data_IF_187008531694
#
_entry.id   IF_187008531694
#
_cell.length_a   1.000
_cell.length_b   1.000
_cell.length_c   1.000
_cell.angle_alpha   90.00
_cell.angle_beta   90.00
_cell.angle_gamma   90.00
#
_symmetry.space_group_name_H-M   'P 1'
#
loop_
_entity.id
_entity.type
_entity.pdbx_description
1 polymer ?
#
# COMPACT_ATOMS: atom_id res chain seq x y z
N UNK A 1 -47.48 -21.77 3.88
CA UNK A 1 -46.77 -21.69 5.33
C UNK A 1 -45.35 -21.03 6.08
N UNK A 2 -44.56 -21.15 4.93
CA UNK A 2 -43.33 -20.22 5.18
C UNK A 2 -42.75 -19.12 4.82
N UNK A 3 -43.76 -18.63 3.21
CA UNK A 3 -43.90 -17.14 3.05
C UNK A 3 -44.50 -16.49 3.61
N UNK A 4 -45.85 -16.89 4.39
CA UNK A 4 -46.70 -16.46 5.51
C UNK A 4 -45.71 -16.30 6.91
N UNK A 5 -45.45 -16.98 7.28
CA UNK A 5 -44.70 -16.94 8.34
C UNK A 5 -43.35 -15.73 8.24
N UNK A 6 -43.14 -15.42 7.19
CA UNK A 6 -41.71 -14.66 6.93
C UNK A 6 -42.75 -13.26 6.95
N UNK A 7 -44.09 -12.60 6.16
CA UNK A 7 -44.55 -11.74 5.97
C UNK A 7 -44.93 -11.04 7.28
N UNK A 8 -45.77 -11.98 7.91
CA UNK A 8 -45.84 -11.80 9.71
C UNK A 8 -44.63 -11.83 10.31
N UNK A 9 -43.53 -12.23 10.28
CA UNK A 9 -42.80 -11.90 11.50
C UNK A 9 -41.72 -11.14 11.20
N UNK A 10 -41.49 -11.23 9.58
CA UNK A 10 -39.94 -10.39 9.47
C UNK A 10 -39.99 -8.86 9.44
N UNK A 11 -39.78 -8.01 10.21
CA UNK A 11 -39.66 -6.74 9.87
C UNK A 11 -39.16 -6.53 8.21
N UNK A 12 -39.99 -5.14 7.83
CA UNK A 12 -39.94 -5.13 6.34
C UNK A 12 -38.72 -3.79 6.40
N UNK A 13 -37.90 -3.75 5.90
CA UNK A 13 -36.98 -2.59 5.61
C UNK A 13 -37.12 -1.45 6.30
N UNK A 14 -38.12 -0.75 5.93
CA UNK A 14 -38.88 0.84 6.59
C UNK A 14 -39.01 0.73 8.24
N UNK A 15 -38.88 -0.57 8.98
CA UNK A 15 -39.29 -1.12 10.26
C UNK A 15 -37.91 -1.54 10.95
N UNK A 16 -36.71 -1.61 10.05
CA UNK A 16 -35.32 -2.40 10.40
C UNK A 16 -35.17 -1.13 11.37
N UNK A 17 -33.94 -1.60 11.92
CA UNK A 17 -33.03 -0.56 13.24
C UNK A 17 -32.10 0.19 11.74
N UNK A 18 -31.97 1.65 12.11
CA UNK A 18 -30.96 2.72 11.67
C UNK A 18 -29.69 1.91 11.40
N UNK A 19 -29.37 2.76 10.43
CA UNK A 19 -27.79 2.89 10.04
C UNK A 19 -27.31 3.86 11.02
N UNK A 20 -25.79 3.52 11.18
CA UNK A 20 -24.86 4.89 11.99
C UNK A 20 -24.06 5.72 11.21
N UNK A 21 -24.13 6.66 10.79
CA UNK A 21 -23.24 7.69 10.19
C UNK A 21 -22.06 7.85 11.24
N UNK A 22 -20.89 8.28 10.18
CA UNK A 22 -19.25 7.86 10.80
C UNK A 22 -19.37 9.44 11.77
N UNK A 23 -20.16 10.19 11.63
CA UNK A 23 -20.82 11.21 12.80
C UNK A 23 -20.97 10.82 13.87
N UNK A 24 -22.47 9.57 13.93
CA UNK A 24 -22.67 9.02 14.86
C UNK A 24 -24.42 9.73 14.40
N UNK A 25 -25.10 10.27 13.82
CA UNK A 25 -26.56 10.13 13.51
C UNK A 25 -26.50 9.10 12.98
N UNK A 26 -28.25 8.62 13.25
CA UNK A 26 -28.91 7.88 13.06
C UNK A 26 -29.47 7.92 11.33
N UNK A 27 -29.21 7.16 10.99
CA UNK A 27 -29.70 7.02 9.04
C UNK A 27 -31.02 6.26 9.16
N UNK A 28 -32.08 6.75 9.62
CA UNK A 28 -33.17 5.70 8.91
C UNK A 28 -33.74 5.72 7.45
N UNK A 29 -33.85 4.34 7.15
CA UNK A 29 -34.27 4.09 6.22
C UNK A 29 -36.33 4.82 5.49
N UNK A 30 -35.90 5.24 4.78
CA UNK A 30 -36.94 6.61 3.82
C UNK A 30 -36.84 6.49 2.59
N UNK A 31 -38.06 6.04 1.61
CA UNK A 31 -38.13 6.25 0.04
C UNK A 31 -37.84 7.83 -0.19
N UNK A 32 -38.50 8.66 0.08
CA UNK A 32 -38.53 10.18 -0.10
C UNK A 32 -37.66 10.78 0.11
N UNK A 33 -36.57 10.15 0.59
CA UNK A 33 -35.40 11.70 1.35
C UNK A 33 -33.99 10.75 0.44
N UNK A 34 -33.09 11.72 0.05
CA UNK A 34 -31.95 11.77 -0.75
C UNK A 34 -31.49 10.68 -0.78
N UNK A 35 -30.72 9.98 -1.84
CA UNK A 35 -30.62 8.60 -1.89
C UNK A 35 -28.99 8.57 -0.99
N UNK A 36 -29.26 7.34 -0.67
CA UNK A 36 -27.98 6.62 0.32
C UNK A 36 -27.58 5.09 0.24
N UNK A 37 -26.81 4.60 -0.38
CA UNK A 37 -26.45 3.15 -0.72
C UNK A 37 -25.16 3.00 0.14
N UNK A 38 -24.92 1.74 0.86
CA UNK A 38 -23.91 1.23 1.18
C UNK A 38 -23.28 0.17 0.33
N UNK A 39 -22.05 0.01 -0.10
CA UNK A 39 -21.26 -0.93 -0.68
C UNK A 39 -21.51 -2.23 0.34
N UNK A 40 -21.63 -3.29 -0.19
CA UNK A 40 -21.04 -4.17 1.06
C UNK A 40 -19.95 -5.35 0.61
N UNK A 41 -20.09 -5.43 -0.84
CA UNK A 41 -19.37 -6.41 -1.67
C UNK A 41 -18.88 -6.00 -2.96
N UNK A 42 -17.49 -6.33 -2.71
CA UNK A 42 -17.23 -6.26 -4.62
C UNK A 42 -16.53 -7.46 -5.00
N UNK A 43 -16.74 -7.31 -6.37
CA UNK A 43 -16.39 -8.43 -7.30
C UNK A 43 -16.26 -8.40 -8.57
N UNK A 44 -14.88 -9.05 -9.41
CA UNK A 44 -14.15 -8.86 -10.70
C UNK A 44 -14.90 -10.22 -11.13
N UNK A 45 -15.39 -10.06 -12.49
CA UNK A 45 -15.99 -11.33 -13.17
C UNK A 45 -15.41 -10.97 -14.61
N UNK A 46 -14.67 -12.00 -15.00
CA UNK A 46 -14.30 -12.16 -16.36
C UNK A 46 -15.33 -11.62 -17.31
N UNK A 47 -14.98 -10.65 -18.39
CA UNK A 47 -15.89 -10.09 -19.54
C UNK A 47 -16.44 -9.12 -19.20
N UNK A 48 -17.05 -9.00 -17.80
CA UNK A 48 -18.11 -7.56 -16.94
C UNK A 48 -17.13 -6.70 -16.44
N UNK A 49 -16.08 -6.87 -15.66
CA UNK A 49 -15.37 -6.24 -14.66
C UNK A 49 -15.30 -5.99 -13.38
N UNK A 50 -15.52 -5.18 -12.94
CA UNK A 50 -15.79 -4.41 -11.19
C UNK A 50 -16.91 -4.38 -11.63
N UNK A 51 -17.99 -5.57 -10.46
CA UNK A 51 -19.09 -5.42 -10.08
C UNK A 51 -19.10 -4.73 -8.50
N UNK A 52 -19.82 -4.16 -8.53
CA UNK A 52 -20.04 -3.43 -7.02
C UNK A 52 -21.66 -3.59 -6.74
N UNK A 53 -21.80 -4.35 -5.73
CA UNK A 53 -23.15 -5.18 -4.88
C UNK A 53 -23.44 -3.57 -3.88
N UNK A 54 -24.51 -2.94 -3.53
CA UNK A 54 -24.96 -2.46 -2.77
C UNK A 54 -26.22 -2.63 -2.06
N UNK A 55 -26.23 -2.15 -0.53
CA UNK A 55 -27.91 -1.94 -0.22
C UNK A 55 -27.60 -0.35 -0.43
N UNK A 56 -29.41 -0.16 -1.01
CA UNK A 56 -30.00 0.85 -0.25
C UNK A 56 -30.83 1.37 0.51
N UNK A 57 -29.76 2.10 1.54
CA UNK A 57 -30.32 2.74 2.86
C UNK A 57 -31.35 3.52 2.76
N UNK A 58 -31.30 4.52 1.92
CA UNK A 58 -32.43 5.52 2.11
C UNK A 58 -32.86 5.88 0.93
N UNK A 59 -33.66 6.60 0.28
CA UNK A 59 -33.94 7.20 -0.67
C UNK A 59 -34.14 5.91 -2.12
N UNK A 60 -34.80 6.01 -3.48
CA UNK A 60 -34.44 5.91 -4.65
C UNK A 60 -33.18 5.81 -5.63
N UNK A 61 -32.54 4.92 -6.26
CA UNK A 61 -31.45 4.87 -6.99
C UNK A 61 -32.34 4.12 -8.46
N UNK A 62 -31.90 5.29 -9.23
CA UNK A 62 -32.29 5.00 -10.84
C UNK A 62 -31.17 4.62 -11.83
N UNK A 63 -31.52 3.77 -12.95
CA UNK A 63 -30.54 4.00 -13.67
C UNK A 63 -29.71 5.69 -14.17
N UNK A 64 -28.86 5.91 -14.44
CA UNK A 64 -28.39 7.28 -14.22
C UNK A 64 -28.89 8.58 -13.55
N UNK A 65 -28.18 7.92 -12.15
CA UNK A 65 -28.85 8.37 -10.92
C UNK A 65 -26.74 9.12 -11.02
N UNK A 66 -26.52 10.33 -10.77
CA UNK A 66 -24.95 10.24 -9.90
C UNK A 66 -24.88 10.55 -8.67
N UNK A 67 -24.43 9.81 -7.83
CA UNK A 67 -24.19 9.51 -6.71
C UNK A 67 -22.41 10.28 -6.31
N UNK A 68 -22.22 10.32 -5.07
CA UNK A 68 -20.98 10.69 -4.65
C UNK A 68 -20.83 10.03 -4.12
N UNK A 69 -19.19 9.36 -4.17
CA UNK A 69 -18.09 8.53 -3.37
C UNK A 69 -17.79 9.23 -2.13
N UNK A 70 -18.01 9.36 -0.88
CA UNK A 70 -18.41 9.92 0.28
C UNK A 70 -16.33 9.64 0.95
N UNK A 71 -16.07 8.66 0.43
CA UNK A 71 -14.55 8.26 0.72
C UNK A 71 -13.24 8.95 -0.21
N UNK A 72 -13.50 8.89 -1.26
CA UNK A 72 -12.79 9.46 -2.60
C UNK A 72 -13.36 10.94 -3.33
N UNK A 73 -14.59 11.33 -2.68
CA UNK A 73 -15.08 12.55 -2.97
C UNK A 73 -15.82 12.65 -4.76
N UNK A 74 -15.86 11.50 -5.42
CA UNK A 74 -15.81 10.89 -6.81
C UNK A 74 -16.98 11.10 -7.11
N UNK A 75 -17.39 11.49 -8.38
CA UNK A 75 -18.73 11.15 -8.40
C UNK A 75 -18.83 10.08 -9.68
N UNK A 76 -19.90 9.37 -8.65
CA UNK A 76 -20.37 7.55 -9.58
C UNK A 76 -21.49 7.76 -10.46
N UNK A 77 -21.35 7.44 -11.23
CA UNK A 77 -22.99 7.50 -12.23
C UNK A 77 -23.32 5.90 -12.50
N UNK A 78 -24.61 5.79 -11.97
CA UNK A 78 -25.19 4.45 -12.18
C UNK A 78 -25.62 4.19 -13.63
N UNK A 79 -24.90 3.61 -14.46
CA UNK A 79 -24.86 3.26 -16.01
C UNK A 79 -25.94 2.17 -16.10
N UNK A 80 -26.31 1.28 -15.34
CA UNK A 80 -26.83 0.19 -15.14
C UNK A 80 -27.08 -0.37 -14.08
N UNK A 81 -28.35 -0.63 -13.45
CA UNK A 81 -29.08 -1.20 -12.97
C UNK A 81 -29.36 -2.62 -12.31
N UNK A 82 -29.04 -3.26 -11.29
CA UNK A 82 -29.47 -4.80 -11.76
C UNK A 82 -30.05 -5.19 -10.11
N UNK A 83 -30.87 -5.73 -9.77
CA UNK A 83 -31.21 -6.91 -8.86
C UNK A 83 -30.64 -8.10 -8.84
N UNK A 84 -30.18 -8.70 -7.79
CA UNK A 84 -29.69 -9.76 -7.48
C UNK A 84 -30.49 -11.32 -6.60
N UNK A 85 -30.33 -11.97 -7.96
CA UNK A 85 -30.88 -13.51 -7.67
C UNK A 85 -30.24 -14.75 -7.39
N UNK A 86 -29.32 -14.72 -6.67
CA UNK A 86 -27.89 -16.05 -7.00
C UNK A 86 -26.84 -15.16 -8.02
N UNK A 87 -26.84 -16.20 -8.78
CA UNK A 87 -26.03 -15.72 -10.09
C UNK A 87 -26.51 -14.49 -11.03
N UNK A 88 -28.07 -14.61 -11.08
CA UNK A 88 -28.84 -14.08 -12.25
C UNK A 88 -28.95 -12.61 -11.52
N UNK A 89 -28.35 -11.96 -12.64
CA UNK A 89 -28.89 -10.31 -12.79
C UNK A 89 -29.78 -9.99 -13.32
N UNK A 90 -31.10 -9.16 -13.08
CA UNK A 90 -32.12 -9.12 -13.75
C UNK A 90 -32.12 -7.87 -13.55
N UNK A 91 -32.09 -6.76 -14.80
CA UNK A 91 -32.11 -5.34 -15.02
C UNK A 91 -33.14 -5.06 -14.64
N UNK A 92 -32.69 -3.78 -13.83
CA UNK A 92 -34.21 -2.45 -13.21
C UNK A 92 -33.76 -1.41 -13.34
N UNK A 93 -35.09 -0.44 -13.52
CA UNK A 93 -35.18 0.51 -13.62
C UNK A 93 -34.47 1.57 -12.07
N UNK A 94 -35.11 0.89 -11.72
CA UNK A 94 -35.09 1.41 -10.18
C UNK A 94 -34.75 0.94 -8.97
N UNK A 95 -34.16 1.11 -7.83
CA UNK A 95 -34.38 0.34 -6.18
C UNK A 95 -34.34 1.28 -5.37
N UNK A 96 -35.07 0.92 -4.34
CA UNK A 96 -35.82 1.37 -3.30
C UNK A 96 -35.11 1.49 -1.97
N UNK A 97 -35.56 1.94 -0.87
CA UNK A 97 -34.53 1.68 0.56
C UNK A 97 -35.16 0.16 0.98
N UNK A 98 -33.92 -0.11 1.22
CA UNK A 98 -33.84 -1.57 1.73
C UNK A 98 -33.59 -2.68 0.43
N UNK A 99 -33.79 -2.48 -0.73
CA UNK A 99 -33.15 -3.35 -1.49
C UNK A 99 -31.83 -3.44 -2.12
N UNK A 100 -31.47 -4.31 -2.50
CA UNK A 100 -30.13 -4.94 -2.82
C UNK A 100 -30.17 -5.23 -4.50
N UNK A 101 -28.89 -3.96 -4.47
CA UNK A 101 -28.54 -4.46 -6.57
C UNK A 101 -27.01 -4.51 -6.52
N UNK A 102 -26.91 -4.30 -7.89
CA UNK A 102 -25.48 -4.28 -8.29
C UNK A 102 -25.48 -3.45 -9.56
N UNK A 103 -24.06 -2.76 -9.51
CA UNK A 103 -24.12 -2.01 -10.41
C UNK A 103 -22.62 -2.22 -11.20
N UNK A 104 -22.49 -2.17 -12.47
CA UNK A 104 -20.97 -2.25 -12.82
C UNK A 104 -20.13 -0.58 -13.39
N UNK A 105 -18.79 -0.82 -13.76
CA UNK A 105 -18.39 0.25 -14.06
C UNK A 105 -17.68 1.84 -13.31
N UNK A 106 -17.99 1.14 -11.76
CA UNK A 106 -17.72 2.40 -10.99
C UNK A 106 -16.39 2.73 -10.95
N UNK A 107 -15.57 4.12 -10.82
CA UNK A 107 -14.37 4.13 -10.90
C UNK A 107 -13.88 4.55 -9.25
N UNK A 108 -13.13 3.56 -8.70
CA UNK A 108 -12.92 3.17 -7.24
C UNK A 108 -13.73 2.83 -6.35
N UNK A 109 -14.54 2.65 -6.48
CA UNK A 109 -15.54 2.33 -5.42
C UNK A 109 -15.44 0.63 -5.17
N UNK A 110 -15.46 0.75 -3.72
CA UNK A 110 -15.52 -0.56 -3.20
C UNK A 110 -15.65 -0.79 -1.90
N UNK A 111 -15.83 -2.49 -1.57
CA UNK A 111 -16.56 -2.82 -0.47
C UNK A 111 -16.18 -1.41 0.95
N UNK A 112 -16.94 -1.19 1.52
CA UNK A 112 -17.44 -0.30 2.92
C UNK A 112 -17.69 1.35 2.39
N UNK A 113 -17.61 1.43 0.81
CA UNK A 113 -17.20 2.76 0.36
C UNK A 113 -18.95 3.03 0.68
N UNK A 114 -19.83 4.35 1.18
CA UNK A 114 -20.84 5.19 0.93
C UNK A 114 -21.18 6.25 -0.28
N UNK A 115 -22.52 5.36 -0.73
CA UNK A 115 -22.47 6.05 -2.00
C UNK A 115 -23.64 7.14 -1.73
N UNK A 116 -23.53 8.33 -1.79
CA UNK A 116 -24.95 9.38 -1.37
C UNK A 116 -24.95 10.33 -2.16
N UNK A 117 -26.49 11.14 -2.24
CA UNK A 117 -27.22 12.13 -3.37
C UNK A 117 -25.81 13.53 -3.02
N UNK A 118 -25.48 13.86 -3.63
CA UNK A 118 -24.55 14.88 -3.64
C UNK A 118 -25.33 16.64 -2.99
N UNK A 119 -26.63 16.27 -2.61
CA UNK A 119 -27.44 17.25 -2.47
C UNK A 119 -27.22 17.38 -0.70
N UNK A 120 -26.61 15.59 -0.60
CA UNK A 120 -26.91 15.81 1.17
C UNK A 120 -25.75 15.03 1.26
N UNK A 121 -24.80 14.66 1.55
CA UNK A 121 -23.78 13.62 1.61
C UNK A 121 -23.53 13.09 2.86
N UNK A 122 -23.67 11.80 3.01
CA UNK A 122 -24.02 11.06 3.98
C UNK A 122 -22.57 9.79 4.16
N UNK A 123 -22.13 9.44 5.18
CA UNK A 123 -20.89 8.21 5.32
C UNK A 123 -21.74 7.50 6.57
N UNK A 124 -21.87 6.36 5.69
CA UNK A 124 -22.09 4.82 6.51
C UNK A 124 -20.51 4.44 7.53
N UNK A 125 -21.56 4.47 8.73
CA UNK A 125 -20.03 3.65 9.54
C UNK A 125 -19.30 2.38 8.46
N UNK A 126 -18.29 1.86 8.97
CA UNK A 126 -17.94 0.83 7.66
C UNK A 126 -17.65 -0.40 8.38
N UNK A 127 -18.00 -1.61 7.71
CA UNK A 127 -17.52 -3.08 8.70
C UNK A 127 -16.75 -2.64 8.53
N UNK A 128 -16.13 -3.51 10.23
CA UNK A 128 -15.19 -3.50 10.98
C UNK A 128 -14.58 -4.88 10.49
N UNK A 129 -13.66 -5.42 9.44
CA UNK A 129 -13.24 -6.53 9.39
C UNK A 129 -12.36 -6.85 9.85
N UNK A 130 -11.56 -8.08 10.72
CA UNK A 130 -10.27 -8.58 11.06
C UNK A 130 -9.27 -8.40 10.36
N UNK A 131 -8.09 -8.25 11.02
CA UNK A 131 -6.81 -7.93 10.66
C UNK A 131 -6.80 -9.42 9.78
N UNK A 132 -5.96 -9.57 9.08
CA UNK A 132 -5.12 -10.44 8.47
C UNK A 132 -3.79 -11.02 9.63
N UNK A 133 -4.13 -12.45 9.86
CA UNK A 133 -3.31 -12.74 10.97
C UNK A 133 -1.90 -14.27 10.27
N UNK A 134 -2.02 -14.74 8.77
CA UNK A 134 -1.16 -15.05 8.30
C UNK A 134 -0.60 -14.66 7.13
N UNK A 135 0.61 -14.74 6.93
CA UNK A 135 1.70 -14.26 6.07
C UNK A 135 2.36 -15.19 5.19
N UNK A 136 2.34 -14.83 3.80
CA UNK A 136 2.99 -15.91 3.02
C UNK A 136 3.58 -15.33 1.96
N UNK A 137 4.66 -15.66 1.58
CA UNK A 137 4.87 -15.20 0.15
C UNK A 137 4.32 -15.73 -1.15
N UNK A 138 4.08 -15.28 -1.87
CA UNK A 138 3.96 -15.79 -3.64
C UNK A 138 5.32 -15.91 -4.28
N UNK A 139 4.81 -17.24 -5.08
CA UNK A 139 5.91 -17.76 -6.22
C UNK A 139 5.20 -17.81 -7.15
N UNK A 140 4.96 -17.54 -8.44
CA UNK A 140 4.48 -18.38 -9.49
C UNK A 140 5.53 -19.59 -10.29
N UNK A 141 4.91 -20.40 -10.47
CA UNK A 141 5.24 -21.64 -11.18
C UNK A 141 6.29 -21.60 -12.40
N UNK A 142 5.46 -20.67 -13.04
CA UNK A 142 6.26 -19.61 -14.32
C UNK A 142 6.71 -18.43 -14.42
N UNK A 143 7.61 -18.47 -14.55
CA UNK A 143 7.93 -16.85 -14.43
C UNK A 143 6.92 -16.09 -15.61
N UNK A 144 6.82 -16.21 -16.55
CA UNK A 144 5.46 -15.73 -17.89
C UNK A 144 3.95 -15.38 -16.69
N UNK A 145 3.73 -16.00 -15.84
CA UNK A 145 2.76 -15.75 -14.99
C UNK A 145 2.63 -14.48 -14.13
N UNK A 146 4.36 -14.26 -13.80
CA UNK A 146 4.21 -13.50 -12.93
C UNK A 146 3.12 -12.06 -12.78
N UNK A 147 3.17 -11.16 -13.88
CA UNK A 147 2.64 -10.27 -14.09
C UNK A 147 0.96 -10.10 -14.36
N UNK A 148 0.27 -11.69 -14.22
CA UNK A 148 -0.76 -12.28 -14.52
C UNK A 148 -1.53 -12.17 -12.93
N UNK A 149 -0.33 -13.14 -12.36
CA UNK A 149 -0.46 -13.54 -11.10
C UNK A 149 -0.94 -12.51 -9.84
N UNK A 150 0.20 -11.28 -10.50
CA UNK A 150 -0.12 -9.49 -9.63
C UNK A 150 -1.07 -9.04 -9.52
N UNK A 151 -1.99 -9.10 -11.01
CA UNK A 151 -3.43 -8.83 -11.22
C UNK A 151 -4.44 -9.38 -10.57
N UNK A 152 -4.06 -11.05 -10.88
CA UNK A 152 -5.33 -11.77 -9.84
C UNK A 152 -5.38 -11.80 -7.95
N UNK A 153 -3.88 -11.26 -8.04
CA UNK A 153 -3.78 -10.79 -6.59
C UNK A 153 -4.63 -9.57 -6.26
N UNK A 154 -4.34 -8.39 -6.80
CA UNK A 154 -4.93 -7.56 -6.39
C UNK A 154 -6.42 -7.63 -6.56
N UNK A 155 -7.03 -8.01 -7.91
CA UNK A 155 -8.52 -8.59 -7.74
C UNK A 155 -9.04 -9.03 -6.49
N UNK A 156 -8.34 -10.58 -6.49
CA UNK A 156 -8.23 -10.59 -4.80
C UNK A 156 -8.71 -9.96 -3.49
N UNK A 157 -7.60 -8.78 -3.79
CA UNK A 157 -7.73 -8.08 -2.69
C UNK A 157 -8.94 -6.84 -2.90
N UNK A 158 -9.36 -6.78 -4.20
CA UNK A 158 -10.85 -6.23 -4.11
C UNK A 158 -11.97 -6.85 -3.74
N UNK A 159 -11.96 -7.86 -3.89
CA UNK A 159 -13.20 -8.91 -3.27
C UNK A 159 -13.27 -9.22 -2.18
N UNK A 160 -11.79 -9.26 -1.40
CA UNK A 160 -11.84 -9.63 0.03
C UNK A 160 -11.21 -8.58 0.91
N UNK A 161 -11.82 -7.79 1.47
CA UNK A 161 -10.88 -6.71 2.32
C UNK A 161 -10.09 -7.34 3.47
N UNK A 162 -10.48 -8.58 3.85
CA UNK A 162 -9.55 -9.19 4.64
C UNK A 162 -8.03 -9.94 4.16
N UNK A 163 -7.69 -9.61 2.46
CA UNK A 163 -6.65 -9.85 2.08
C UNK A 163 -5.79 -8.61 1.52
N UNK A 164 -4.37 -9.00 2.25
CA UNK A 164 -3.66 -7.90 1.78
C UNK A 164 -2.77 -8.07 0.73
N UNK A 165 -2.27 -7.98 -0.15
CA UNK A 165 -1.05 -7.85 -1.10
C UNK A 165 -0.24 -7.02 -1.27
N UNK A 166 0.80 -6.87 -0.67
CA UNK A 166 1.87 -6.27 -0.92
C UNK A 166 2.97 -6.45 -1.63
N UNK A 167 3.69 -5.51 -2.63
CA UNK A 167 5.13 -6.22 -2.88
C UNK A 167 6.14 -5.44 -2.41
N UNK A 168 7.34 -6.17 -1.61
CA UNK A 168 8.32 -5.56 -0.99
C UNK A 168 9.40 -5.99 -1.95
N UNK A 169 9.95 -4.47 -1.68
CA UNK A 169 10.78 -4.29 -2.80
C UNK A 169 12.44 -4.84 -2.03
N UNK A 170 12.29 -4.75 -1.01
CA UNK A 170 13.14 -4.97 -0.12
C UNK A 170 13.62 -6.61 -0.09
N UNK A 171 12.39 -7.27 -0.29
CA UNK A 171 12.29 -9.02 -0.20
C UNK A 171 12.43 -9.28 -1.81
N UNK A 172 12.11 -8.40 -2.35
CA UNK A 172 11.72 -8.86 -3.95
C UNK A 172 10.83 -9.62 -4.00
N UNK A 173 9.41 -10.02 -2.98
CA UNK A 173 8.96 -10.85 -2.79
C UNK A 173 7.34 -10.19 -3.08
N UNK A 174 6.95 -11.17 -3.61
CA UNK A 174 5.41 -10.27 -3.15
C UNK A 174 4.34 -11.37 -2.22
N UNK A 175 4.19 -10.45 -0.98
CA UNK A 175 3.84 -10.94 0.43
C UNK A 175 2.10 -10.86 0.60
N UNK A 176 1.68 -11.94 0.63
CA UNK A 176 -0.01 -11.99 0.87
C UNK A 176 -0.25 -12.31 2.21
N UNK A 177 -1.25 -11.98 2.84
CA UNK A 177 -1.88 -11.86 4.01
C UNK A 177 -3.07 -12.28 4.19
N UNK A 178 -3.58 -12.96 4.99
CA UNK A 178 -5.38 -13.78 4.81
C UNK A 178 -5.61 -14.06 6.34
N UNK A 179 -6.61 -14.80 6.40
CA UNK A 179 -6.93 -15.01 7.97
C UNK A 179 -6.26 -15.93 8.44
N UNK A 180 -5.66 -16.99 7.70
CA UNK A 180 -5.24 -18.57 8.13
C UNK A 180 -4.68 -19.17 6.99
N UNK A 181 -4.14 -19.93 7.32
CA UNK A 181 -3.05 -21.12 6.32
C UNK A 181 -4.51 -21.46 5.09
N UNK A 182 -5.75 -22.12 6.03
CA UNK A 182 -7.40 -22.69 5.27
C UNK A 182 -7.65 -21.85 4.25
N UNK A 183 -7.76 -20.29 4.51
CA UNK A 183 -8.03 -19.07 3.70
C UNK A 183 -7.41 -18.98 2.48
N UNK A 184 -5.72 -18.79 3.35
CA UNK A 184 -5.14 -18.58 1.38
C UNK A 184 -5.38 -20.06 0.46
N UNK A 185 -5.30 -20.75 1.05
CA UNK A 185 -5.44 -22.25 0.34
C UNK A 185 -7.11 -22.37 -0.66
N UNK A 186 -7.64 -22.30 -0.03
CA UNK A 186 -9.25 -21.63 -1.07
C UNK A 186 -9.10 -20.24 -1.51
N UNK A 187 -7.96 -19.49 -1.51
CA UNK A 187 -7.81 -18.23 -2.27
C UNK A 187 -7.25 -19.27 -3.88
N UNK A 188 -5.98 -20.05 -3.59
CA UNK A 188 -5.39 -20.50 -4.30
C UNK A 188 -5.80 -21.30 -5.24
N UNK A 189 -6.67 -22.18 -4.51
CA UNK A 189 -7.90 -23.07 -5.46
C UNK A 189 -8.87 -22.48 -6.48
N UNK A 190 -8.83 -21.27 -5.95
CA UNK A 190 -10.55 -20.91 -7.22
C UNK A 190 -9.51 -19.83 -7.80
N UNK A 191 -8.51 -18.97 -7.29
CA UNK A 191 -6.75 -18.99 -8.91
C UNK A 191 -6.90 -20.04 -9.85
N UNK A 192 -6.75 -21.35 -9.17
CA UNK A 192 -5.84 -22.19 -10.41
C UNK A 192 -7.15 -22.68 -11.04
N UNK A 193 -8.51 -22.44 -10.79
CA UNK A 193 -9.67 -22.93 -11.39
C UNK A 193 -9.94 -21.84 -12.43
N UNK A 194 -10.37 -20.71 -11.83
CA UNK A 194 -11.14 -19.53 -12.45
C UNK A 194 -9.45 -19.41 -13.63
N UNK A 195 -8.37 -18.78 -13.53
CA UNK A 195 -7.35 -17.92 -13.86
C UNK A 195 -6.46 -18.88 -14.43
N UNK A 196 -6.54 -20.61 -14.13
CA UNK A 196 -5.25 -21.58 -14.68
C UNK A 196 -3.84 -20.89 -14.39
N UNK A 197 -4.16 -19.98 -13.32
CA UNK A 197 -2.62 -20.08 -12.92
C UNK A 197 -2.43 -21.12 -11.61
N UNK A 198 -1.01 -21.41 -11.75
CA UNK A 198 -0.61 -22.37 -10.67
C UNK A 198 0.76 -21.20 -9.69
N UNK A 199 0.96 -21.04 -8.58
CA UNK A 199 1.80 -21.03 -7.86
C UNK A 199 1.68 -21.55 -6.66
N UNK A 200 3.13 -21.06 -5.60
CA UNK A 200 3.41 -21.81 -4.33
C UNK A 200 3.76 -20.97 -3.23
N UNK A 201 2.93 -20.86 -1.94
CA UNK A 201 3.08 -20.31 -0.90
C UNK A 201 4.20 -20.58 -0.19
N UNK A 202 5.14 -19.84 -0.20
CA UNK A 202 6.82 -19.94 0.35
C UNK A 202 6.67 -19.29 1.40
N UNK A 203 7.34 -19.26 2.50
CA UNK A 203 8.07 -18.57 3.97
C UNK A 203 8.69 -17.19 3.19
N UNK A 204 8.08 -16.31 3.97
CA UNK A 204 8.49 -14.58 3.38
C UNK A 204 9.90 -14.88 4.03
N UNK A 205 10.85 -13.90 3.19
CA UNK A 205 12.40 -13.89 4.13
C UNK A 205 12.41 -12.57 4.31
N UNK A 206 12.95 -12.88 5.73
CA UNK A 206 12.98 -11.98 6.98
C UNK A 206 14.12 -10.79 6.61
N UNK A 207 13.74 -9.59 6.56
CA UNK A 207 14.04 -8.50 6.70
C UNK A 207 15.37 -7.81 7.21
N UNK A 208 16.64 -8.50 7.15
CA UNK A 208 17.45 -8.14 8.06
C UNK A 208 18.16 -6.90 7.41
N UNK A 209 19.11 -6.09 8.25
CA UNK A 209 19.36 -5.34 8.22
C UNK A 209 21.09 -5.37 8.41
N UNK A 210 21.90 -4.43 7.81
CA UNK A 210 23.22 -4.23 7.73
C UNK A 210 23.52 -3.38 8.43
N UNK A 211 24.64 -3.43 9.53
CA UNK A 211 25.71 -2.09 10.08
C UNK A 211 27.09 -2.66 9.95
N UNK A 212 27.49 -1.30 10.59
CA UNK A 212 28.99 -1.76 10.66
C UNK A 212 29.59 -1.75 12.05
N UNK A 213 30.72 -2.22 12.34
CA UNK A 213 30.53 -2.58 13.96
C UNK A 213 32.36 -2.01 13.90
N UNK A 214 33.15 -1.72 13.33
CA UNK A 214 34.15 -1.11 13.26
C UNK A 214 34.03 0.50 12.55
N UNK A 215 34.99 1.30 12.97
CA UNK A 215 35.37 2.40 12.38
C UNK A 215 36.32 1.95 10.97
N UNK A 216 36.37 2.31 10.10
CA UNK A 216 36.65 2.06 8.58
C UNK A 216 37.04 3.85 7.91
N UNK A 217 37.83 3.58 7.33
CA UNK A 217 38.32 4.74 6.08
C UNK A 217 38.63 4.42 4.99
N UNK A 218 37.71 4.91 4.01
CA UNK A 218 38.36 4.60 2.76
C UNK A 218 38.26 5.71 1.61
N UNK A 219 39.02 5.64 0.51
CA UNK A 219 39.34 6.76 0.16
C UNK A 219 39.01 6.46 -1.76
N UNK A 220 38.28 7.16 -2.66
CA UNK A 220 38.14 6.79 -4.05
C UNK A 220 38.08 7.64 -5.41
N UNK A 221 38.64 7.40 -5.98
CA UNK A 221 39.30 8.36 -7.09
C UNK A 221 38.58 8.03 -8.47
N UNK A 222 37.81 8.30 -8.84
CA UNK A 222 37.18 8.20 -10.47
C UNK A 222 38.14 9.45 -11.61
N UNK A 223 38.88 8.57 -12.29
CA UNK A 223 39.26 8.94 -13.31
C UNK A 223 39.01 8.45 -14.76
N UNK A 224 38.19 9.12 -15.67
CA UNK A 224 37.40 8.55 -16.72
C UNK A 224 37.96 9.73 -17.91
N UNK A 225 38.53 9.01 -18.86
CA UNK A 225 38.85 10.11 -20.37
C UNK A 225 38.72 9.14 -21.36
N UNK A 226 37.70 9.28 -22.25
CA UNK A 226 37.59 8.53 -23.80
C UNK A 226 36.67 9.19 -24.30
N UNK A 227 37.71 10.49 -24.77
CA UNK A 227 37.64 11.56 -25.89
C UNK A 227 36.68 12.68 -24.74
N UNK A 228 37.16 14.03 -25.56
CA UNK A 228 36.86 15.55 -25.03
C UNK A 228 36.92 15.37 -23.62
N UNK A 229 35.99 16.21 -22.97
CA UNK A 229 36.14 16.46 -21.30
C UNK A 229 36.27 15.74 -20.28
N UNK A 230 37.29 14.98 -19.96
CA UNK A 230 37.38 13.90 -18.81
C UNK A 230 36.42 14.16 -17.34
N UNK A 231 36.31 12.65 -16.59
CA UNK A 231 35.90 12.91 -15.69
C UNK A 231 36.32 12.66 -14.80
N UNK A 232 35.91 13.30 -13.50
CA UNK A 232 37.55 12.97 -12.10
C UNK A 232 36.46 13.56 -11.43
N UNK A 233 36.52 12.81 -10.17
CA UNK A 233 36.27 13.24 -8.88
C UNK A 233 36.77 11.83 -7.66
N UNK A 234 37.39 12.54 -6.68
CA UNK A 234 38.05 12.12 -5.79
C UNK A 234 37.12 12.44 -4.14
N UNK A 235 37.12 11.56 -3.50
CA UNK A 235 36.10 11.14 -2.09
C UNK A 235 37.05 10.69 -0.95
N UNK A 236 37.21 11.35 0.12
CA UNK A 236 38.09 10.52 1.29
C UNK A 236 36.51 10.53 2.14
N UNK A 237 36.28 9.41 2.97
CA UNK A 237 35.28 9.26 3.79
C UNK A 237 35.53 8.73 5.01
N UNK A 238 35.23 8.54 6.11
CA UNK A 238 35.55 7.56 7.30
C UNK A 238 33.76 7.47 7.58
N UNK A 239 33.35 6.12 7.92
CA UNK A 239 32.49 5.52 7.95
C UNK A 239 32.31 5.10 9.87
N UNK A 240 31.32 5.10 10.36
CA UNK A 240 31.45 4.35 11.83
C UNK A 240 30.16 3.87 11.94
N UNK A 241 30.01 2.98 13.40
CA UNK A 241 28.83 2.98 14.01
C UNK A 241 28.32 4.04 14.21
N UNK A 242 26.80 4.24 14.35
CA UNK A 242 25.98 5.63 15.24
C UNK A 242 25.06 4.55 16.02
N UNK A 243 25.15 5.31 17.04
CA UNK A 243 24.10 5.40 18.14
C UNK A 243 23.33 6.14 18.48
N UNK A 244 22.86 6.93 18.90
CA UNK A 244 21.55 7.67 19.82
C UNK A 244 22.74 7.79 20.82
N UNK A 245 22.74 9.67 21.01
CA UNK A 245 23.41 10.24 22.10
C UNK A 245 25.45 10.20 22.08
N UNK A 246 25.72 9.49 20.55
CA UNK A 246 27.12 9.50 20.10
C UNK A 246 27.72 11.16 20.11
N UNK A 247 28.36 11.13 21.13
CA UNK A 247 29.42 12.47 20.66
C UNK A 247 29.89 13.08 19.36
N UNK A 248 29.81 14.75 19.14
CA UNK A 248 30.20 14.80 17.81
C UNK A 248 31.57 14.71 17.76
N UNK A 249 31.98 14.13 16.40
CA UNK A 249 33.26 13.88 16.24
C UNK A 249 33.94 15.36 16.18
N UNK A 250 35.49 15.39 17.38
CA UNK A 250 36.10 17.21 17.35
C UNK A 250 37.32 16.24 17.08
N UNK A 251 37.98 16.87 16.49
CA UNK A 251 39.73 16.48 16.36
C UNK A 251 39.78 14.99 15.73
N UNK A 252 38.87 14.60 14.72
CA UNK A 252 38.49 12.90 14.91
C UNK A 252 40.58 12.66 14.09
N UNK A 253 40.67 11.72 14.34
CA UNK A 253 41.87 11.09 13.85
C UNK A 253 41.30 10.01 13.11
N UNK A 254 41.86 10.20 11.79
CA UNK A 254 41.74 9.66 10.46
C UNK A 254 42.32 8.15 10.90
N UNK A 255 41.66 7.16 10.31
CA UNK A 255 42.32 5.65 10.87
C UNK A 255 43.00 5.26 9.48
N UNK A 256 44.23 5.12 9.83
CA UNK A 256 45.23 4.66 9.19
C UNK A 256 46.37 5.73 8.18
N UNK A 257 45.95 7.24 8.73
CA UNK A 257 46.32 7.92 7.98
C UNK A 257 47.34 8.86 8.80
N UNK A 258 48.33 8.13 9.74
CA UNK A 258 48.75 9.16 10.83
C UNK A 258 48.35 9.71 12.21
N UNK A 259 49.08 11.16 11.71
CA UNK A 259 48.29 11.94 12.74
C UNK A 259 47.65 12.76 12.29
N UNK A 260 46.71 12.43 10.90
CA UNK A 260 45.71 13.27 10.37
C UNK A 260 44.50 13.54 10.88
N UNK A 261 44.00 15.05 11.24
CA UNK A 261 42.99 15.41 12.68
C UNK A 261 41.95 15.90 11.37
N UNK A 262 41.02 15.29 11.55
CA UNK A 262 39.73 16.40 10.85
C UNK A 262 38.81 16.49 11.31
N UNK A 263 38.13 18.22 11.15
CA UNK A 263 37.17 18.91 12.13
C UNK A 263 35.81 18.67 11.55
N UNK A 264 35.08 18.12 11.53
CA UNK A 264 33.61 18.31 10.82
C UNK A 264 33.35 19.33 11.09
N UNK A 265 32.73 20.36 9.90
CA UNK A 265 32.21 21.78 10.42
C UNK A 265 30.48 21.60 10.04
N UNK A 266 30.15 20.64 9.52
CA UNK A 266 28.18 20.76 9.12
C UNK A 266 27.78 19.15 9.51
N UNK A 267 26.97 19.55 9.81
CA UNK A 267 26.31 18.27 10.43
C UNK A 267 25.07 18.09 9.82
N UNK A 268 24.60 16.85 8.94
CA UNK A 268 23.27 16.74 8.63
C UNK A 268 22.75 14.97 8.82
N UNK A 269 21.33 14.96 9.90
CA UNK A 269 20.84 14.14 9.99
C UNK A 269 19.67 13.45 9.16
N UNK A 270 19.36 11.82 9.09
CA UNK A 270 18.47 11.78 8.06
C UNK A 270 17.83 10.59 8.98
N UNK A 271 16.03 10.05 9.17
CA UNK A 271 15.72 9.42 9.49
C UNK A 271 15.69 8.32 8.37
N UNK A 272 15.80 7.35 7.85
CA UNK A 272 15.83 6.01 7.46
C UNK A 272 14.58 5.68 6.98
N UNK A 273 13.70 5.63 6.16
CA UNK A 273 12.65 5.23 5.68
C UNK A 273 12.42 3.35 6.06
N UNK A 274 13.76 2.68 5.67
CA UNK A 274 13.71 1.46 6.83
C UNK A 274 13.90 1.45 8.49
N UNK A 275 14.16 2.53 8.86
CA UNK A 275 14.20 2.82 9.92
C UNK A 275 15.88 2.64 10.72
N UNK A 276 16.05 3.31 12.03
CA UNK A 276 17.96 4.02 11.73
C UNK A 276 17.94 5.33 11.73
N UNK A 277 18.84 5.77 11.66
CA UNK A 277 19.66 6.92 10.92
C UNK A 277 20.84 6.99 10.74
N UNK A 278 20.98 7.37 9.55
CA UNK A 278 22.43 8.88 8.73
C UNK A 278 22.48 9.47 9.58
N UNK A 279 23.96 9.54 10.08
CA UNK A 279 24.57 10.86 10.31
C UNK A 279 25.78 11.44 9.40
N UNK A 280 25.46 12.55 8.94
CA UNK A 280 26.34 12.72 7.10
C UNK A 280 26.99 14.20 8.54
N UNK A 281 28.71 14.17 7.93
CA UNK A 281 29.36 15.15 8.42
C UNK A 281 30.18 15.56 7.16
N UNK A 282 30.30 16.93 6.97
CA UNK A 282 31.74 17.45 6.27
C UNK A 282 32.82 18.21 7.01
N UNK A 283 33.86 17.67 6.44
CA UNK A 283 35.25 18.00 7.22
C UNK A 283 35.96 18.29 5.99
N UNK A 284 35.44 19.03 5.02
CA UNK A 284 36.05 19.66 4.17
C UNK A 284 36.82 20.72 4.20
N UNK A 285 37.92 21.36 4.06
CA UNK A 285 38.90 22.40 4.03
C UNK A 285 39.34 22.82 2.75
N UNK A 286 39.15 24.53 2.60
CA UNK A 286 39.91 25.20 1.59
C UNK A 286 39.47 24.59 0.23
N UNK A 287 38.26 24.70 0.22
CA UNK A 287 37.27 24.24 -1.12
C UNK A 287 37.72 22.67 -1.97
N UNK A 288 37.99 22.10 -1.37
CA UNK A 288 38.69 20.88 -2.35
C UNK A 288 37.61 20.17 -2.52
N UNK A 289 36.57 20.19 -2.36
CA UNK A 289 35.43 19.49 -2.80
C UNK A 289 34.15 20.61 -3.00
N UNK A 290 33.95 21.16 -3.73
CA UNK A 290 32.83 22.70 -3.87
C UNK A 290 31.55 21.79 -3.59
N UNK A 291 30.91 22.76 -2.56
CA UNK A 291 29.75 22.37 -2.01
C UNK A 291 28.51 21.91 -2.86
N UNK A 292 28.28 22.81 -4.06
CA UNK A 292 27.02 21.77 -4.73
C UNK A 292 27.45 20.36 -5.19
N UNK A 293 28.59 19.90 -5.15
CA UNK A 293 28.87 18.40 -5.08
C UNK A 293 28.41 17.54 -3.94
N UNK A 294 28.30 17.71 -2.65
CA UNK A 294 27.82 17.52 -1.27
C UNK A 294 26.33 16.43 -1.53
N UNK A 295 25.34 17.01 -2.55
CA UNK A 295 24.05 15.98 -2.86
C UNK A 295 24.40 14.96 -3.23
N UNK A 296 25.54 15.09 -4.89
CA UNK A 296 25.79 13.85 -4.98
C UNK A 296 26.35 13.13 -4.13
N UNK A 297 27.15 13.35 -3.61
CA UNK A 297 27.80 12.71 -2.42
C UNK A 297 27.23 12.11 -1.48
N UNK A 298 25.91 12.44 -0.78
CA UNK A 298 24.73 12.41 -0.08
C UNK A 298 24.33 11.14 -0.87
N UNK A 299 23.53 11.34 -2.19
CA UNK A 299 22.85 10.44 -3.09
C UNK A 299 23.85 8.89 -3.08
N UNK A 300 24.97 8.91 -3.38
CA UNK A 300 25.78 7.95 -3.46
C UNK A 300 25.85 7.28 -2.29
N UNK A 301 25.85 7.56 -1.30
CA UNK A 301 26.03 6.89 0.36
C UNK A 301 24.57 6.13 0.28
N UNK A 302 23.32 7.18 0.38
CA UNK A 302 22.16 6.69 0.27
C UNK A 302 21.94 5.44 -0.38
N UNK A 303 22.17 5.65 -1.67
CA UNK A 303 22.24 4.29 -3.03
C UNK A 303 22.97 3.24 -2.24
N UNK A 304 24.17 3.31 -1.75
CA UNK A 304 24.83 2.26 -0.88
C UNK A 304 23.69 1.72 -0.17
N UNK A 305 23.25 2.30 1.24
CA UNK A 305 22.60 1.94 2.18
C UNK A 305 21.10 1.30 1.83
N UNK A 306 20.71 1.45 0.56
CA UNK A 306 19.56 0.79 -0.01
C UNK A 306 20.26 -0.33 -0.15
N UNK A 307 21.18 -0.99 -1.03
CA UNK A 307 21.50 -2.11 -1.06
C UNK A 307 22.57 -2.37 -0.68
N UNK A 308 23.15 -2.95 0.68
CA UNK A 308 23.60 -3.32 1.81
C UNK A 308 24.86 -4.15 1.22
N UNK A 309 26.51 -4.03 1.15
CA UNK A 309 27.61 -4.65 0.51
C UNK A 309 27.38 -6.24 0.67
N UNK A 310 26.77 -6.69 2.02
CA UNK A 310 26.99 -8.39 2.49
C UNK A 310 25.68 -8.91 1.92
N UNK A 311 24.57 -8.47 2.00
CA UNK A 311 23.11 -8.83 1.48
C UNK A 311 22.49 -9.30 0.71
N UNK A 312 22.97 -7.51 0.58
CA UNK A 312 21.95 -6.78 -0.34
C UNK A 312 20.71 -5.95 0.62
N UNK A 313 21.06 -6.20 2.15
CA UNK A 313 19.87 -5.56 3.04
C UNK A 313 19.93 -4.57 2.85
N UNK A 314 19.07 -3.54 3.56
CA UNK A 314 18.99 -1.94 3.86
C UNK A 314 20.31 -1.75 4.69
N UNK A 315 20.89 -1.03 4.51
CA UNK A 315 21.52 -0.52 6.32
C UNK A 315 21.80 0.32 6.93
N UNK A 316 21.95 0.59 8.29
CA UNK A 316 21.28 1.53 8.98
C UNK A 316 22.46 2.19 10.15
N UNK A 317 22.09 3.26 10.96
CA UNK A 317 22.76 3.78 11.89
C UNK A 317 24.39 3.75 11.71
N UNK A 318 24.37 4.58 10.55
CA UNK A 318 25.83 4.90 10.23
C UNK A 318 25.81 6.51 10.29
N UNK A 319 27.95 6.53 10.62
CA UNK A 319 28.13 7.80 10.83
C UNK A 319 28.98 7.83 9.74
N UNK A 320 29.05 8.97 8.95
CA UNK A 320 29.47 9.15 7.71
C UNK A 320 30.29 10.60 7.96
N UNK A 321 32.00 10.53 7.78
CA UNK A 321 32.39 11.89 7.57
C UNK A 321 33.19 12.23 6.57
N UNK A 322 33.05 13.13 5.32
CA UNK A 322 33.49 13.53 4.25
C UNK A 322 34.59 14.53 4.48
N UNK A 323 35.81 13.97 4.27
CA UNK A 323 36.95 14.84 4.94
C UNK A 323 37.88 14.86 3.10
#
# INVERSE_FOLDING_TARGET
RLMEFIINVAPGPLKAPCFLSTEGEEIAAAETAPAVAFVFKSQVEQHIGEITYFRVIRGRIAEGTELVNTRTGNKEKISQLFAVAGKNRIKVTELSAGDIGCTVKLKGTRTNDTLSAPSAPVSIEPIVFPEPRYRAAVKAKEQSDEEKLGKVLNDAKFEDPTILVEYSKELKQTIIQGQGEHHLNILRTRIEKENKLSYDYIAPKIPYRETITKVAQADYRHKKQSGGAGQFGEVHMIIEPYYDGMPEPKNYKVPGKGDMIVNPKTKEEYDLAWGGKLQFYSAIVGGAIDARFMPAILKGIMEKMDEGPLTGSYARDIRVVVY
#
